data_IF_656938063326
#
_entry.id   IF_656938063326
#
_cell.length_a   1.000
_cell.length_b   1.000
_cell.length_c   1.000
_cell.angle_alpha   90.00
_cell.angle_beta   90.00
_cell.angle_gamma   90.00
#
_symmetry.space_group_name_H-M   'P 1'
#
loop_
_entity.id
_entity.type
_entity.pdbx_description
1 polymer ?
#
# COMPACT_ATOMS: atom_id res chain seq x y z
N UNK A 1 -26.31 46.84 2.11
CA UNK A 1 -26.00 46.21 3.39
C UNK A 1 -25.34 44.81 2.94
N UNK A 2 -24.06 44.77 2.66
CA UNK A 2 -23.11 43.67 1.73
C UNK A 2 -22.78 42.63 3.17
N UNK A 3 -23.39 41.31 3.42
CA UNK A 3 -22.94 40.54 4.58
C UNK A 3 -21.99 39.79 4.22
N UNK A 4 -20.78 40.05 4.50
CA UNK A 4 -19.58 39.01 4.16
C UNK A 4 -19.46 38.02 5.44
N UNK A 5 -19.66 36.63 4.61
CA UNK A 5 -19.31 35.68 5.86
C UNK A 5 -18.04 35.16 6.08
N UNK A 6 -17.68 35.64 7.06
CA UNK A 6 -16.58 35.24 8.23
C UNK A 6 -16.64 33.93 7.68
N UNK A 7 -15.06 33.58 6.92
CA UNK A 7 -14.70 32.22 6.73
C UNK A 7 -13.63 32.24 7.88
N UNK A 8 -13.72 31.72 8.96
CA UNK A 8 -12.68 31.94 9.88
C UNK A 8 -11.55 30.85 8.84
N UNK A 9 -10.21 30.79 8.57
CA UNK A 9 -9.28 29.85 7.89
C UNK A 9 -9.94 28.64 8.68
N UNK A 10 -9.79 27.53 8.39
CA UNK A 10 -10.14 25.97 8.52
C UNK A 10 -8.59 25.78 9.32
N UNK A 11 -8.75 25.45 10.91
CA UNK A 11 -7.50 24.95 11.45
C UNK A 11 -7.11 23.85 11.07
N UNK A 12 -5.78 23.85 11.31
CA UNK A 12 -5.77 22.65 10.30
C UNK A 12 -5.62 21.23 11.44
N UNK A 13 -6.59 20.11 11.44
CA UNK A 13 -6.80 19.16 12.15
C UNK A 13 -6.03 18.60 12.51
N UNK A 14 -4.80 18.88 13.84
CA UNK A 14 -3.91 18.18 14.46
C UNK A 14 -4.65 16.60 14.65
N UNK A 15 -4.05 15.54 13.88
CA UNK A 15 -3.87 14.33 14.19
C UNK A 15 -3.76 13.70 15.29
N UNK A 16 -4.96 13.15 16.00
CA UNK A 16 -4.47 13.23 17.38
C UNK A 16 -3.05 12.63 18.19
N UNK A 17 -2.31 12.88 18.52
CA UNK A 17 -1.03 12.31 18.73
C UNK A 17 -1.35 10.96 19.39
N UNK A 18 -2.20 10.82 20.11
CA UNK A 18 -2.64 9.09 20.54
C UNK A 18 -3.34 8.14 19.44
N UNK A 19 -3.68 8.84 18.74
CA UNK A 19 -4.29 7.78 17.56
C UNK A 19 -3.06 7.37 16.52
N UNK A 20 -2.00 8.23 16.03
CA UNK A 20 -1.44 7.76 15.45
C UNK A 20 0.48 6.96 16.32
N UNK A 21 0.23 7.41 17.20
CA UNK A 21 1.21 6.31 18.49
C UNK A 21 0.55 4.76 18.10
N UNK A 22 -1.16 5.09 18.46
CA UNK A 22 -1.72 3.63 18.44
C UNK A 22 -1.72 2.74 17.43
N UNK A 23 -1.81 3.39 16.39
CA UNK A 23 -1.08 3.04 15.20
C UNK A 23 -0.01 2.54 14.63
N UNK A 24 0.68 3.32 15.03
CA UNK A 24 2.32 2.78 15.40
C UNK A 24 2.68 1.60 15.69
N UNK A 25 2.27 1.44 17.05
CA UNK A 25 2.43 0.44 18.00
C UNK A 25 1.67 -1.03 17.82
N UNK A 26 0.45 -0.80 16.91
CA UNK A 26 -0.42 -1.88 16.30
C UNK A 26 0.61 -2.88 15.30
N UNK A 27 1.34 -1.81 15.06
CA UNK A 27 1.66 -2.33 13.14
C UNK A 27 3.51 -2.96 14.27
N UNK A 28 3.96 -2.41 14.70
CA UNK A 28 5.06 -2.56 15.12
C UNK A 28 5.26 -3.97 15.90
N UNK A 29 3.92 -4.21 16.84
CA UNK A 29 3.54 -4.89 17.54
C UNK A 29 3.56 -6.34 16.32
N UNK A 30 2.40 -6.12 15.27
CA UNK A 30 2.18 -7.19 14.51
C UNK A 30 3.63 -7.99 13.64
N UNK A 31 4.40 -6.78 13.21
CA UNK A 31 5.69 -7.26 12.76
C UNK A 31 6.14 -8.10 13.89
N UNK A 32 6.36 -7.42 14.86
CA UNK A 32 7.23 -8.62 15.86
C UNK A 32 6.44 -10.27 16.38
N UNK A 33 5.22 -9.55 16.46
CA UNK A 33 4.63 -10.97 16.26
C UNK A 33 4.69 -12.30 15.01
N UNK A 34 5.04 -11.64 13.75
CA UNK A 34 5.31 -12.16 12.56
C UNK A 34 6.74 -12.53 12.73
N UNK A 35 7.82 -12.61 13.99
CA UNK A 35 9.05 -12.54 13.89
C UNK A 35 9.91 -12.47 12.67
N UNK A 36 9.01 -10.88 11.94
CA UNK A 36 9.90 -9.92 11.07
C UNK A 36 10.93 -8.52 11.75
N UNK A 37 10.48 -8.76 13.24
CA UNK A 37 11.47 -7.81 13.46
C UNK A 37 11.22 -8.53 15.28
N UNK A 38 12.73 -8.75 15.88
CA UNK A 38 12.67 -9.39 17.10
C UNK A 38 13.28 -8.27 17.85
N UNK A 39 13.76 -7.25 18.14
CA UNK A 39 15.02 -6.02 18.43
C UNK A 39 13.79 -5.25 19.15
N UNK A 40 14.04 -4.90 20.36
CA UNK A 40 13.53 -3.10 20.71
C UNK A 40 13.67 -2.41 20.20
N UNK A 41 15.23 -2.01 19.87
CA UNK A 41 15.11 -1.39 18.80
C UNK A 41 14.94 -1.13 17.64
N UNK A 42 14.71 -2.29 17.03
CA UNK A 42 13.86 -2.21 15.16
C UNK A 42 12.40 -1.85 15.57
N UNK A 43 11.77 -2.28 16.80
CA UNK A 43 10.37 -1.64 16.92
C UNK A 43 9.97 -0.63 17.04
N UNK A 44 10.92 0.40 17.92
CA UNK A 44 11.41 1.94 18.29
C UNK A 44 11.28 2.32 16.96
N UNK A 45 12.20 2.02 16.40
CA UNK A 45 12.81 2.34 15.08
C UNK A 45 11.29 2.53 13.94
N UNK A 46 10.43 1.49 13.69
CA UNK A 46 9.52 1.10 12.93
C UNK A 46 8.30 1.67 13.95
N UNK A 47 8.29 1.87 14.57
CA UNK A 47 7.64 3.26 14.92
C UNK A 47 7.50 5.09 15.01
N UNK A 48 9.18 4.74 14.88
CA UNK A 48 9.17 6.41 14.82
C UNK A 48 9.36 6.39 13.38
N UNK A 49 9.53 5.70 12.28
CA UNK A 49 9.59 5.79 11.10
C UNK A 49 8.13 5.56 10.77
N UNK A 50 7.22 5.24 10.89
CA UNK A 50 5.67 5.15 10.88
C UNK A 50 4.79 6.90 11.46
N UNK A 51 5.28 7.27 12.57
CA UNK A 51 4.58 8.23 12.80
C UNK A 51 5.61 9.55 12.05
N UNK A 52 6.39 9.50 11.65
CA UNK A 52 6.76 10.67 10.63
C UNK A 52 6.12 10.45 9.34
N UNK A 53 5.66 9.22 8.85
CA UNK A 53 5.09 9.26 7.60
C UNK A 53 3.65 9.66 8.07
N UNK A 54 3.04 9.33 9.19
CA UNK A 54 1.51 9.47 9.06
C UNK A 54 1.30 11.24 9.13
N UNK A 55 2.84 11.57 9.93
CA UNK A 55 2.92 13.15 10.06
C UNK A 55 3.04 13.96 8.34
N UNK A 56 3.54 13.46 7.72
CA UNK A 56 3.88 13.80 6.29
C UNK A 56 2.47 14.87 5.88
N UNK A 57 2.79 15.35 5.18
CA UNK A 57 1.79 16.40 4.43
C UNK A 57 1.43 15.21 3.52
N UNK A 58 0.23 15.14 2.45
CA UNK A 58 -0.53 13.95 1.79
C UNK A 58 0.62 14.46 0.59
N UNK A 59 1.36 13.94 0.24
CA UNK A 59 2.47 13.49 -0.75
C UNK A 59 1.33 14.45 -2.03
N UNK A 60 2.25 15.28 -2.97
CA UNK A 60 1.14 15.69 -3.80
C UNK A 60 1.07 15.11 -5.21
N UNK A 61 2.95 14.71 -5.41
CA UNK A 61 3.06 14.35 -6.55
C UNK A 61 3.62 13.19 -7.12
N UNK A 62 3.41 12.20 -7.57
CA UNK A 62 4.09 10.72 -8.15
C UNK A 62 5.12 10.82 -8.77
N UNK A 63 5.47 12.15 -9.39
CA UNK A 63 6.22 12.18 -10.66
C UNK A 63 8.11 11.70 -9.91
N UNK A 64 8.88 11.92 -8.83
CA UNK A 64 9.68 11.55 -8.24
C UNK A 64 9.74 11.00 -7.42
N UNK A 65 8.82 10.06 -6.64
CA UNK A 65 8.42 8.92 -5.73
C UNK A 65 8.97 7.61 -6.99
N UNK A 66 8.38 7.32 -7.47
CA UNK A 66 8.33 6.29 -8.73
C UNK A 66 9.59 6.05 -8.99
N UNK A 67 10.87 6.78 -9.95
CA UNK A 67 11.93 6.59 -10.14
C UNK A 67 12.66 5.45 -8.72
N UNK A 68 12.49 6.63 -7.88
CA UNK A 68 13.58 5.99 -6.27
C UNK A 68 12.79 4.94 -5.91
N UNK A 69 12.01 4.75 -5.77
CA UNK A 69 11.00 3.61 -5.54
C UNK A 69 11.85 2.20 -6.43
N UNK A 70 11.97 2.48 -7.56
CA UNK A 70 12.49 1.63 -8.59
C UNK A 70 13.98 1.03 -8.76
N UNK A 71 14.57 2.55 -7.99
CA UNK A 71 16.22 1.98 -7.77
C UNK A 71 16.41 1.54 -6.60
N UNK A 72 15.59 1.52 -5.03
CA UNK A 72 15.54 1.05 -4.03
C UNK A 72 15.27 -0.24 -3.84
N UNK A 73 14.08 -0.88 -4.44
CA UNK A 73 13.47 -2.21 -4.69
C UNK A 73 14.69 -3.30 -4.97
N UNK A 74 14.61 -3.96 -3.96
CA UNK A 74 15.47 -5.19 -3.74
C UNK A 74 15.84 -5.94 -4.95
N UNK A 75 17.19 -6.07 -5.84
CA UNK A 75 17.20 -6.57 -6.74
C UNK A 75 17.30 -8.32 -6.58
N UNK A 76 16.40 -9.20 -6.99
CA UNK A 76 15.89 -10.28 -6.35
C UNK A 76 15.69 -11.33 -7.10
N UNK A 77 16.10 -12.39 -7.00
CA UNK A 77 16.12 -13.99 -8.02
C UNK A 77 14.86 -14.32 -7.64
N UNK A 78 14.20 -14.54 -8.92
CA UNK A 78 12.75 -14.95 -8.56
C UNK A 78 11.24 -14.40 -8.12
N UNK A 79 9.77 -14.91 -7.97
CA UNK A 79 9.04 -13.91 -7.41
C UNK A 79 8.74 -13.70 -6.21
N UNK A 80 7.81 -13.10 -5.69
CA UNK A 80 7.82 -12.55 -4.23
C UNK A 80 6.67 -12.29 -4.19
N UNK A 81 6.23 -12.26 -2.87
CA UNK A 81 5.14 -11.93 -2.15
C UNK A 81 5.56 -10.74 -1.27
N UNK A 82 5.41 -9.16 -1.68
CA UNK A 82 5.14 -7.81 -1.11
C UNK A 82 4.06 -7.32 -0.55
N UNK A 83 4.06 -7.54 0.96
CA UNK A 83 3.47 -7.41 2.34
C UNK A 83 3.74 -5.58 2.25
N UNK A 84 2.90 -4.95 1.28
CA UNK A 84 2.54 -3.58 1.24
C UNK A 84 1.72 -3.11 2.56
N UNK A 85 1.97 -1.87 3.23
CA UNK A 85 1.01 -0.87 4.17
C UNK A 85 0.75 0.00 3.33
N UNK A 86 -0.85 0.62 3.52
CA UNK A 86 -1.24 1.63 2.79
C UNK A 86 -0.45 2.75 2.98
N UNK A 87 0.42 2.86 2.88
CA UNK A 87 1.76 3.93 2.67
C UNK A 87 1.52 4.51 1.52
N UNK A 88 1.71 5.93 1.18
CA UNK A 88 2.38 6.35 0.29
C UNK A 88 1.18 6.69 -1.12
N UNK A 89 1.42 6.69 -2.29
CA UNK A 89 0.75 7.06 -3.50
C UNK A 89 -0.43 5.52 -3.66
N UNK A 90 -0.89 5.52 -3.82
CA UNK A 90 -2.30 4.27 -4.01
C UNK A 90 -1.51 3.05 -5.47
N UNK A 91 -1.58 2.54 -5.31
CA UNK A 91 -0.78 1.59 -6.12
C UNK A 91 0.68 1.49 -6.59
N UNK A 92 1.38 2.34 -5.54
CA UNK A 92 2.47 2.93 -6.57
C UNK A 92 4.09 1.66 -6.55
N UNK A 93 3.58 0.41 -5.38
CA UNK A 93 4.30 -0.55 -5.38
C UNK A 93 4.01 -1.03 -7.06
N UNK A 94 2.69 -1.18 -7.05
CA UNK A 94 2.29 -1.76 -8.90
C UNK A 94 2.48 -1.51 -9.80
N UNK A 95 2.42 -0.34 -10.07
CA UNK A 95 3.44 0.62 -10.98
C UNK A 95 4.92 0.64 -10.99
N UNK A 96 5.58 0.51 -9.91
CA UNK A 96 6.98 -0.19 -10.33
C UNK A 96 7.69 -1.03 -10.24
N UNK A 97 6.87 -2.24 -9.73
CA UNK A 97 6.98 -3.65 -10.55
C UNK A 97 6.42 -4.03 -11.73
N UNK A 98 5.69 -3.07 -12.42
CA UNK A 98 5.17 -3.19 -13.67
C UNK A 98 6.29 -2.83 -14.45
N UNK A 99 6.61 -1.54 -14.44
CA UNK A 99 7.44 -0.70 -14.90
C UNK A 99 9.09 -1.75 -15.32
N UNK A 100 9.09 -2.50 -14.11
CA UNK A 100 10.37 -2.87 -13.91
C UNK A 100 10.49 -4.60 -14.72
N UNK A 101 9.22 -4.90 -15.77
CA UNK A 101 8.47 -5.89 -16.56
C UNK A 101 8.02 -7.06 -15.29
N UNK A 102 7.79 -7.05 -14.53
CA UNK A 102 7.32 -8.05 -13.53
C UNK A 102 5.66 -8.10 -13.94
N UNK A 103 5.48 -9.58 -13.97
CA UNK A 103 3.54 -9.88 -13.81
C UNK A 103 3.71 -9.55 -12.69
N UNK A 104 2.03 -9.25 -12.28
CA UNK A 104 1.84 -8.59 -10.65
C UNK A 104 0.17 -9.43 -10.94
N UNK A 105 0.14 -9.93 -9.37
CA UNK A 105 -0.92 -10.30 -8.47
C UNK A 105 -1.54 -9.67 -7.42
N UNK A 106 -2.55 -8.91 -6.90
CA UNK A 106 -3.09 -8.09 -6.07
C UNK A 106 -4.32 -8.70 -5.64
N UNK A 107 -4.02 -8.92 -4.58
CA UNK A 107 -5.11 -9.79 -3.39
C UNK A 107 -6.08 -8.64 -2.96
N UNK A 108 -7.11 -8.47 -3.15
CA UNK A 108 -7.64 -7.60 -2.90
C UNK A 108 -9.06 -7.95 -1.95
N UNK A 109 -9.81 -7.58 -0.90
CA UNK A 109 -10.71 -7.92 -0.04
C UNK A 109 -11.96 -7.39 -0.71
N UNK A 110 -13.22 -8.39 -0.82
CA UNK A 110 -14.17 -7.98 -1.74
C UNK A 110 -15.12 -7.00 -1.70
N UNK A 111 -15.15 -6.24 -0.11
CA UNK A 111 -15.39 -5.16 0.56
C UNK A 111 -14.93 -4.02 -0.50
N UNK A 112 -13.88 -4.09 -1.26
CA UNK A 112 -12.91 -2.61 -1.55
C UNK A 112 -12.80 -3.28 -3.03
N UNK A 113 -13.23 -4.06 -3.71
CA UNK A 113 -12.69 -4.88 -4.94
C UNK A 113 -13.57 -3.57 -5.73
N UNK A 114 -15.03 -3.69 -5.46
CA UNK A 114 -15.33 -2.77 -6.93
C UNK A 114 -15.15 -1.29 -6.87
N UNK A 115 -14.56 -1.03 -5.79
CA UNK A 115 -14.00 0.64 -5.68
C UNK A 115 -12.01 0.45 -6.73
N UNK A 116 -11.74 -0.40 -5.86
CA UNK A 116 -10.21 -0.74 -6.03
C UNK A 116 -9.76 -1.02 -7.65
N UNK A 117 -10.24 -1.96 -8.19
CA UNK A 117 -10.52 -2.75 -9.61
C UNK A 117 -9.90 -1.29 -10.51
N UNK A 118 -11.18 -0.45 -10.58
CA UNK A 118 -11.84 0.54 -11.61
C UNK A 118 -9.92 1.29 -11.22
N UNK A 119 -9.65 1.74 -10.31
CA UNK A 119 -8.44 2.88 -9.79
C UNK A 119 -7.65 2.32 -10.40
N UNK A 120 -6.68 0.76 -10.11
CA UNK A 120 -6.03 -0.02 -10.71
C UNK A 120 -5.79 -0.04 -11.94
N UNK A 121 -6.83 -0.35 -12.80
CA UNK A 121 -7.51 -0.27 -13.96
C UNK A 121 -6.97 1.30 -15.04
N UNK A 122 -7.62 2.42 -14.41
CA UNK A 122 -7.17 3.47 -14.84
C UNK A 122 -5.44 4.11 -14.28
N UNK A 123 -5.17 3.69 -13.31
CA UNK A 123 -3.96 4.30 -13.49
C UNK A 123 -3.02 3.28 -14.21
N UNK A 124 -2.90 2.30 -14.75
CA UNK A 124 -2.15 1.23 -15.40
C UNK A 124 -2.64 1.99 -16.80
N UNK A 125 -3.33 2.77 -17.03
CA UNK A 125 -4.08 2.78 -18.57
C UNK A 125 -3.19 4.47 -18.52
N UNK A 126 -3.40 5.08 -17.54
CA UNK A 126 -2.02 6.47 -17.26
C UNK A 126 -0.64 6.50 -17.36
N UNK A 127 -1.00 5.44 -17.05
CA UNK A 127 1.04 5.17 -17.12
C UNK A 127 1.80 4.24 -18.51
N UNK A 128 0.42 3.67 -19.11
CA UNK A 128 1.18 3.34 -20.38
C UNK A 128 0.22 3.28 -21.20
N UNK A 129 -1.31 4.13 -21.67
CA UNK A 129 -1.44 4.28 -22.46
C UNK A 129 -2.92 3.30 -23.18
N UNK A 130 -2.16 2.25 -22.23
CA UNK A 130 -3.48 1.11 -22.64
C UNK A 130 -3.96 0.15 -21.28
N UNK A 131 -4.85 -0.74 -21.76
CA UNK A 131 -5.50 -1.65 -20.77
C UNK A 131 -4.11 -2.67 -20.45
N UNK A 132 -4.18 -3.01 -19.20
CA UNK A 132 -3.15 -4.46 -18.63
C UNK A 132 -3.76 -5.66 -19.57
N UNK A 133 -2.73 -6.42 -19.76
CA UNK A 133 -2.71 -7.90 -20.29
C UNK A 133 -2.77 -8.79 -19.08
N UNK A 134 -2.76 -10.18 -19.83
CA UNK A 134 -3.80 -10.94 -18.42
C UNK A 134 -2.08 -11.70 -17.46
N UNK A 135 -0.78 -11.25 -18.25
CA UNK A 135 0.39 -11.15 -18.00
C UNK A 135 0.83 -10.22 -17.17
N UNK A 136 0.25 -8.86 -17.16
CA UNK A 136 0.88 -8.10 -15.86
C UNK A 136 0.25 -7.42 -14.91
N UNK A 137 -1.23 -8.05 -15.04
CA UNK A 137 -2.05 -7.50 -13.71
C UNK A 137 -2.94 -8.26 -13.53
N UNK A 138 -3.15 -9.22 -12.30
CA UNK A 138 -3.63 -10.13 -11.90
C UNK A 138 -4.31 -9.67 -10.90
N UNK A 139 -5.81 -10.32 -10.05
CA UNK A 139 -6.58 -9.58 -9.24
C UNK A 139 -7.08 -10.72 -8.49
N UNK A 140 -6.76 -10.97 -7.18
CA UNK A 140 -7.45 -12.03 -6.71
C UNK A 140 -7.89 -11.49 -5.52
N UNK A 141 -9.25 -12.20 -5.74
CA UNK A 141 -10.50 -11.88 -4.23
C UNK A 141 -9.95 -12.34 -2.94
N UNK A 142 -10.14 -11.84 -1.76
CA UNK A 142 -9.96 -12.38 -0.47
C UNK A 142 -10.52 -13.40 0.23
N UNK A 143 -11.87 -13.58 -0.05
CA UNK A 143 -12.97 -14.47 0.50
C UNK A 143 -12.63 -15.16 -0.14
N UNK A 144 -12.51 -15.71 -1.17
CA UNK A 144 -12.64 -16.63 -1.49
C UNK A 144 -11.65 -18.16 -1.16
N UNK A 145 -12.46 -18.99 -0.65
CA UNK A 145 -11.73 -20.56 -0.03
C UNK A 145 -10.23 -21.00 -1.18
N UNK A 146 -10.85 -20.42 -2.22
CA UNK A 146 -9.36 -20.75 -3.10
C UNK A 146 -8.38 -20.15 -3.57
N UNK A 147 -8.61 -18.53 -2.91
CA UNK A 147 -7.83 -17.44 -3.03
C UNK A 147 -6.07 -18.26 -2.67
N UNK A 148 -6.01 -18.93 -2.04
CA UNK A 148 -4.68 -19.19 -1.50
C UNK A 148 -4.25 -20.34 -2.63
N UNK A 149 -4.63 -20.88 -2.98
CA UNK A 149 -4.52 -21.82 -4.57
C UNK A 149 -4.28 -20.91 -5.61
N UNK A 150 -4.96 -20.07 -5.68
CA UNK A 150 -4.67 -18.98 -6.67
C UNK A 150 -3.60 -18.13 -6.49
N UNK A 151 -3.34 -17.69 -5.58
CA UNK A 151 -1.93 -16.55 -5.29
C UNK A 151 -0.64 -17.94 -5.22
N UNK A 152 -0.78 -18.93 -4.96
CA UNK A 152 -0.11 -19.98 -5.33
C UNK A 152 0.18 -20.41 -6.92
N UNK A 153 -0.59 -20.44 -7.21
CA UNK A 153 -0.54 -20.86 -8.57
C UNK A 153 -0.03 -19.33 -9.84
N UNK A 154 -0.14 -18.29 -9.30
CA UNK A 154 0.48 -17.23 -9.95
C UNK A 154 1.64 -16.84 -9.19
N UNK A 155 2.45 -17.29 -8.26
CA UNK A 155 3.45 -17.24 -7.81
C UNK A 155 4.59 -18.37 -8.63
N UNK A 156 3.84 -19.35 -8.99
CA UNK A 156 4.87 -20.31 -9.59
C UNK A 156 4.65 -20.16 -11.55
N UNK A 157 3.53 -18.83 -11.24
CA UNK A 157 3.24 -18.83 -13.31
C UNK A 157 4.13 -17.60 -13.51
N UNK A 158 5.14 -16.87 -12.37
CA UNK A 158 5.79 -15.83 -12.32
C UNK A 158 5.23 -14.47 -12.44
N UNK A 159 4.28 -14.80 -11.27
CA UNK A 159 3.72 -13.17 -10.67
C UNK A 159 4.26 -13.01 -9.62
N UNK A 160 4.54 -11.47 -9.38
CA UNK A 160 4.70 -11.13 -7.98
C UNK A 160 3.46 -10.99 -7.21
N UNK A 161 3.17 -11.30 -6.11
CA UNK A 161 2.05 -11.12 -5.13
C UNK A 161 2.24 -9.63 -4.54
N UNK A 162 1.10 -9.30 -4.42
CA UNK A 162 1.35 -7.43 -3.56
C UNK A 162 -0.31 -7.96 -2.57
N UNK A 163 0.20 -7.84 -1.59
CA UNK A 163 -0.65 -7.71 -0.05
C UNK A 163 -0.67 -6.85 0.37
N UNK A 164 -1.42 -5.89 0.57
CA UNK A 164 -1.73 -4.73 1.74
C UNK A 164 -2.30 -4.91 3.16
N UNK A 165 -1.23 -5.06 3.57
CA UNK A 165 -1.26 -5.54 5.31
C UNK A 165 -1.75 -3.97 5.24
N UNK A 166 -3.04 -4.01 6.40
CA UNK A 166 -3.53 -2.65 7.15
C UNK A 166 -3.68 -3.49 8.59
N UNK A 167 -2.84 -2.50 9.51
CA UNK A 167 -3.55 -3.07 11.41
C UNK A 167 -5.34 -2.92 11.09
N UNK A 168 -5.65 -3.66 11.35
CA UNK A 168 -7.12 -3.90 11.52
C UNK A 168 -7.48 -2.56 12.71
N UNK A 169 -8.80 -2.11 12.31
CA UNK A 169 -9.40 -1.25 13.47
C UNK A 169 -10.45 -2.18 13.90
N UNK A 170 -9.73 -3.43 14.63
CA UNK A 170 -10.28 -4.03 15.75
C UNK A 170 -10.91 -2.65 16.45
N UNK A 171 -12.26 -2.74 16.58
CA UNK A 171 -12.83 -2.10 18.05
C UNK A 171 -12.88 -3.18 19.07
N UNK A 172 -12.15 -2.81 19.99
CA UNK A 172 -12.33 -3.07 21.30
C UNK A 172 -13.30 -1.88 21.79
#
# INVERSE_FOLDING_TARGET
MNSTPNTLPAIPIRKDDHIVWNQSVKLASMLYHWKLVDSYESILRLVHIQQRYLRQEPFKHDNTFLPQLEEQLPKVDGHRIWACFHIGPYAIMARALIRLGYGIAILLKDDVFEEQYPMYMQQFKRSFGREPNAGELQFVRSSGSKSLIQLKQLLKRGYHVICYVRPSRSSV
#
